data_IF_515099783900
#
_entry.id   IF_515099783900
#
_cell.length_a   1.000
_cell.length_b   1.000
_cell.length_c   1.000
_cell.angle_alpha   90.00
_cell.angle_beta   90.00
_cell.angle_gamma   90.00
#
_symmetry.space_group_name_H-M   'P 1'
#
loop_
_entity.id
_entity.type
_entity.pdbx_description
1 polymer ?
#
# COMPACT_ATOMS: atom_id res chain seq x y z
N UNK A 1 -22.68 -2.60 5.19
CA UNK A 1 -21.83 -1.88 4.68
C UNK A 1 -21.67 -0.48 5.36
N UNK A 2 -20.55 -0.04 5.86
CA UNK A 2 -20.71 0.83 5.95
C UNK A 2 -20.44 1.81 4.61
N UNK A 3 -21.27 3.21 4.80
CA UNK A 3 -21.64 3.85 3.39
C UNK A 3 -20.04 4.93 3.73
N UNK A 4 -19.11 4.77 2.74
CA UNK A 4 -18.06 5.53 2.62
C UNK A 4 -18.76 7.04 2.26
N UNK A 5 -18.85 8.42 3.31
CA UNK A 5 -19.45 9.35 2.76
C UNK A 5 -18.76 10.11 1.77
N UNK A 6 -19.43 10.10 0.76
CA UNK A 6 -19.00 10.43 -0.66
C UNK A 6 -18.12 11.74 -0.05
N UNK A 7 -17.36 11.76 -1.60
CA UNK A 7 -16.50 13.34 -1.18
C UNK A 7 -15.63 13.77 0.12
N UNK A 8 -15.85 13.07 1.08
CA UNK A 8 -15.47 13.57 2.47
C UNK A 8 -13.68 13.38 2.34
N UNK A 9 -12.88 13.68 3.35
CA UNK A 9 -11.31 13.66 3.45
C UNK A 9 -11.44 11.87 3.47
N UNK A 10 -11.96 10.95 3.85
CA UNK A 10 -11.65 9.37 4.24
C UNK A 10 -11.81 8.77 2.95
N UNK A 11 -12.77 9.47 1.79
CA UNK A 11 -12.61 8.88 0.60
C UNK A 11 -11.74 9.57 -0.19
N UNK A 12 -11.22 10.71 -0.10
CA UNK A 12 -10.10 11.11 -0.95
C UNK A 12 -8.77 9.98 -0.26
N UNK A 13 -8.40 9.92 0.66
CA UNK A 13 -7.62 9.02 1.42
C UNK A 13 -7.71 7.35 0.37
N UNK A 14 -8.90 7.15 0.50
CA UNK A 14 -9.13 5.74 0.01
C UNK A 14 -8.57 5.75 -1.37
N UNK A 15 -9.20 6.92 -2.03
CA UNK A 15 -8.90 6.36 -3.51
C UNK A 15 -7.29 6.50 -3.75
N UNK A 16 -7.02 7.52 -3.32
CA UNK A 16 -5.08 8.26 -3.26
C UNK A 16 -4.81 6.48 -2.71
N UNK A 17 -5.05 5.69 -1.71
CA UNK A 17 -4.93 4.42 -1.48
C UNK A 17 -4.99 3.16 -2.41
N UNK A 18 -6.39 3.41 -2.73
CA UNK A 18 -6.15 2.25 -4.08
C UNK A 18 -5.04 2.83 -5.44
N UNK A 19 -5.35 4.25 -5.63
CA UNK A 19 -3.86 4.65 -7.23
C UNK A 19 -3.36 3.93 -6.15
N UNK A 20 -2.70 4.23 -5.46
CA UNK A 20 -0.85 3.37 -4.88
C UNK A 20 -1.16 2.07 -4.85
N UNK A 21 -1.90 1.41 -4.54
CA UNK A 21 -1.73 -0.10 -4.60
C UNK A 21 -1.97 -0.49 -6.31
N UNK A 22 -2.80 0.35 -7.32
CA UNK A 22 -2.61 -0.51 -8.41
C UNK A 22 -1.58 -0.11 -9.04
N UNK A 23 -0.96 1.08 -9.09
CA UNK A 23 0.44 1.29 -9.42
C UNK A 23 1.89 0.53 -9.07
N UNK A 24 1.21 -0.04 -7.61
CA UNK A 24 2.68 -0.59 -7.15
C UNK A 24 2.37 -2.43 -7.60
N UNK A 25 0.89 -2.97 -7.54
CA UNK A 25 0.60 -4.01 -8.37
C UNK A 25 1.14 -4.11 -9.84
N UNK A 26 0.98 -2.99 -10.55
CA UNK A 26 1.18 -3.12 -11.71
C UNK A 26 3.14 -2.89 -11.93
N UNK A 27 3.72 -2.00 -11.33
CA UNK A 27 5.08 -2.87 -11.39
C UNK A 27 5.12 -4.17 -10.58
N UNK A 28 4.85 -4.63 -9.59
CA UNK A 28 5.24 -5.74 -9.15
C UNK A 28 5.38 -7.01 -10.28
N UNK A 29 4.07 -6.89 -11.45
CA UNK A 29 3.98 -7.65 -12.77
C UNK A 29 4.96 -7.38 -13.84
N UNK A 30 6.09 -5.91 -13.47
CA UNK A 30 6.58 -5.27 -14.50
C UNK A 30 7.82 -4.69 -14.23
N UNK A 31 9.22 -5.54 -14.42
CA UNK A 31 10.33 -5.41 -14.29
C UNK A 31 10.91 -4.15 -14.65
N UNK A 32 10.45 -4.12 -16.28
CA UNK A 32 10.86 -3.02 -16.84
C UNK A 32 10.44 -1.86 -16.97
N UNK A 33 11.08 -0.73 -16.56
CA UNK A 33 10.76 0.73 -15.99
C UNK A 33 9.83 1.36 -16.89
N UNK A 34 10.32 1.06 -18.59
CA UNK A 34 9.62 1.71 -19.65
C UNK A 34 8.26 1.32 -19.66
N UNK A 35 8.18 0.13 -19.77
CA UNK A 35 6.80 -0.55 -20.09
C UNK A 35 6.07 0.06 -18.55
N UNK A 36 6.22 -0.51 -17.28
CA UNK A 36 5.52 0.32 -16.65
C UNK A 36 5.35 1.68 -16.20
N UNK A 37 6.12 2.60 -16.71
CA UNK A 37 5.52 4.13 -16.91
C UNK A 37 4.20 4.07 -17.77
N UNK A 38 4.37 3.63 -19.01
CA UNK A 38 2.94 3.28 -19.69
C UNK A 38 1.92 2.97 -19.17
N UNK A 39 2.60 1.91 -18.60
CA UNK A 39 0.99 0.87 -17.75
C UNK A 39 0.42 2.65 -16.74
N UNK A 40 1.56 2.82 -15.81
CA UNK A 40 1.28 3.85 -14.57
C UNK A 40 0.49 4.80 -15.66
N UNK A 41 1.08 5.25 -16.55
CA UNK A 41 0.20 6.73 -17.36
C UNK A 41 -1.52 6.22 -17.56
N UNK A 42 -1.71 4.93 -18.22
CA UNK A 42 -2.93 4.78 -18.81
C UNK A 42 -3.96 4.17 -17.12
N UNK A 43 -3.28 3.49 -16.07
CA UNK A 43 -3.88 3.75 -14.71
C UNK A 43 -3.91 5.10 -14.65
N UNK A 44 -3.19 6.46 -14.49
CA UNK A 44 -3.72 7.35 -14.19
C UNK A 44 -4.57 8.31 -15.08
N UNK A 45 -4.61 7.85 -16.97
CA UNK A 45 -5.66 8.92 -17.45
C UNK A 45 -6.84 8.03 -16.66
N UNK A 46 -7.53 6.92 -16.94
CA UNK A 46 -8.52 6.19 -15.85
C UNK A 46 -8.82 6.86 -14.85
N UNK A 47 -8.15 6.62 -13.91
CA UNK A 47 -8.71 7.83 -12.54
C UNK A 47 -8.88 9.29 -13.31
N UNK A 48 -8.19 10.36 -13.80
CA UNK A 48 -8.36 11.48 -13.93
C UNK A 48 -9.65 11.75 -14.70
N UNK A 49 -9.79 10.65 -15.83
CA UNK A 49 -11.26 10.22 -16.56
C UNK A 49 -12.56 10.11 -15.71
N UNK A 50 -12.60 9.75 -14.49
CA UNK A 50 -13.90 9.67 -13.52
C UNK A 50 -13.32 11.02 -12.44
N UNK A 51 -12.61 11.54 -12.65
CA UNK A 51 -12.21 12.68 -11.10
C UNK A 51 -13.80 13.54 -11.17
N UNK A 52 -14.53 13.48 -11.78
CA UNK A 52 -15.54 14.80 -12.00
C UNK A 52 -17.20 14.12 -11.28
N UNK A 53 -16.67 12.46 -11.71
CA UNK A 53 -18.24 12.05 -10.62
C UNK A 53 -18.81 12.40 -9.59
N UNK A 54 -20.12 12.80 -9.87
CA UNK A 54 -21.09 13.71 -8.32
C UNK A 54 -21.43 12.40 -7.81
N UNK A 55 -22.01 11.84 -8.86
CA UNK A 55 -23.16 10.78 -8.02
C UNK A 55 -22.48 9.77 -7.13
N UNK A 56 -23.34 9.36 -5.61
CA UNK A 56 -22.28 8.36 -5.20
C UNK A 56 -22.35 6.85 -5.58
N UNK A 57 -23.73 6.53 -6.26
CA UNK A 57 -23.70 5.07 -6.77
C UNK A 57 -22.97 4.75 -7.62
N UNK A 58 -22.90 5.80 -8.48
CA UNK A 58 -22.04 5.50 -9.22
C UNK A 58 -20.44 5.39 -9.11
N UNK A 59 -20.06 6.14 -8.28
CA UNK A 59 -19.01 5.70 -7.69
C UNK A 59 -18.67 5.11 -7.05
N UNK A 60 -19.61 4.32 -6.12
CA UNK A 60 -19.52 3.03 -5.01
C UNK A 60 -19.22 1.84 -6.56
N UNK A 61 -20.10 1.84 -7.84
CA UNK A 61 -20.24 1.03 -8.39
C UNK A 61 -18.74 1.07 -9.29
N UNK A 62 -18.01 2.11 -9.28
CA UNK A 62 -16.59 2.23 -10.14
C UNK A 62 -15.71 2.01 -9.10
N UNK A 63 -15.43 2.08 -7.96
CA UNK A 63 -14.75 1.98 -6.67
C UNK A 63 -15.08 0.33 -6.72
N UNK A 64 -15.94 -0.31 -6.29
CA UNK A 64 -16.01 -1.92 -6.77
C UNK A 64 -15.58 -2.41 -7.93
N UNK A 65 -15.59 -1.94 -8.99
CA UNK A 65 -14.87 -2.29 -10.63
C UNK A 65 -13.69 -2.41 -10.10
N UNK A 66 -13.17 -1.33 -9.89
CA UNK A 66 -11.71 -1.04 -9.60
C UNK A 66 -10.77 -2.32 -8.37
N UNK A 67 -11.82 -2.04 -7.61
CA UNK A 67 -11.28 -2.91 -6.25
C UNK A 67 -11.22 -4.78 -6.41
N UNK A 68 -12.43 -4.86 -7.87
CA UNK A 68 -12.24 -6.49 -8.60
C UNK A 68 -11.45 -6.66 -9.49
N UNK A 69 -10.59 -5.63 -10.22
CA UNK A 69 -9.80 -5.66 -11.17
C UNK A 69 -8.55 -5.45 -10.46
N UNK A 70 -8.55 -4.56 -9.43
CA UNK A 70 -6.70 -5.54 -8.49
C UNK A 70 -7.19 -6.53 -7.93
N UNK A 71 -8.11 -6.78 -7.09
CA UNK A 71 -8.34 -8.61 -6.66
C UNK A 71 -7.66 -9.48 -7.87
N UNK A 72 -8.33 -9.50 -8.60
CA UNK A 72 -8.18 -10.28 -9.98
C UNK A 72 -6.41 -9.94 -10.13
N UNK A 73 -6.03 -8.90 -10.46
CA UNK A 73 -4.45 -8.57 -10.94
C UNK A 73 -3.60 -9.16 -9.96
N UNK A 74 -3.57 -9.24 -8.66
CA UNK A 74 -2.79 -9.16 -7.91
C UNK A 74 -1.43 -10.11 -8.19
N UNK A 75 -0.25 -9.58 -8.02
CA UNK A 75 0.89 -10.61 -8.16
C UNK A 75 1.13 -11.51 -7.01
N UNK A 76 0.90 -12.42 -7.49
CA UNK A 76 1.05 -13.83 -6.00
C UNK A 76 2.61 -13.56 -5.36
N UNK A 77 3.28 -12.92 -5.49
CA UNK A 77 4.66 -12.75 -4.45
C UNK A 77 4.64 -11.45 -4.84
N UNK A 78 4.01 -10.10 -4.40
CA UNK A 78 4.55 -8.70 -4.17
C UNK A 78 5.73 -8.60 -3.86
N UNK A 79 6.86 -7.65 -4.31
CA UNK A 79 7.98 -7.13 -3.74
C UNK A 79 7.64 -6.21 -3.01
N UNK A 80 7.97 -6.34 -1.95
CA UNK A 80 8.30 -6.15 -0.30
C UNK A 80 9.71 -5.82 -0.10
N UNK A 81 9.99 -4.35 0.56
CA UNK A 81 11.00 -3.74 0.96
C UNK A 81 11.98 -4.70 1.90
N UNK A 82 12.93 -5.07 2.14
CA UNK A 82 13.89 -5.93 2.82
C UNK A 82 13.16 -5.96 4.27
N UNK A 83 13.08 -4.39 5.16
CA UNK A 83 13.25 -4.65 6.19
C UNK A 83 11.68 -3.79 6.87
N UNK A 84 10.62 -4.32 5.84
CA UNK A 84 9.49 -3.55 6.12
C UNK A 84 8.80 -5.31 6.60
N UNK A 85 7.27 -5.53 7.03
CA UNK A 85 6.87 -6.52 7.47
C UNK A 85 6.60 -7.61 6.40
N UNK A 86 7.09 -9.02 6.31
CA UNK A 86 7.24 -9.80 5.36
C UNK A 86 8.31 -9.78 4.15
N UNK A 87 9.47 -9.02 4.42
CA UNK A 87 10.61 -8.44 3.58
C UNK A 87 11.65 -9.01 4.36
N UNK A 88 12.58 -9.45 3.92
CA UNK A 88 13.84 -11.02 3.85
C UNK A 88 14.64 -9.98 4.99
N UNK A 89 14.62 -9.00 5.29
CA UNK A 89 15.51 -8.65 6.73
C UNK A 89 14.55 -8.02 7.74
N UNK A 90 13.15 -8.25 7.69
CA UNK A 90 12.39 -7.91 8.88
C UNK A 90 12.93 -8.61 10.13
N UNK A 91 13.00 -8.13 11.21
CA UNK A 91 13.00 -8.31 12.40
C UNK A 91 14.55 -8.42 12.57
N UNK A 92 15.49 -8.84 11.74
CA UNK A 92 16.73 -9.76 11.61
C UNK A 92 17.93 -9.27 13.05
N UNK A 93 17.46 -8.27 12.79
CA UNK A 93 18.23 -7.08 14.01
C UNK A 93 17.68 -6.66 15.31
N UNK A 94 16.44 -6.89 16.01
CA UNK A 94 15.52 -6.25 16.47
C UNK A 94 16.77 -5.75 17.59
N UNK A 95 16.66 -4.41 18.43
CA UNK A 95 17.39 -3.83 19.24
C UNK A 95 16.62 -4.45 20.49
N UNK A 96 17.76 -5.44 21.15
CA UNK A 96 17.05 -5.87 23.02
C UNK A 96 15.86 -4.57 23.62
N UNK A 97 15.07 -5.16 23.98
CA UNK A 97 14.12 -4.19 24.74
C UNK A 97 15.38 -3.54 25.68
N UNK A 98 14.89 -2.03 26.35
CA UNK A 98 15.94 -1.45 27.20
C UNK A 98 15.79 -1.49 28.50
N UNK A 99 15.45 -2.64 29.03
CA UNK A 99 15.30 -3.93 30.56
C UNK A 99 17.19 -3.56 30.58
N UNK A 100 17.27 -2.81 31.75
CA UNK A 100 18.23 -3.22 32.69
C UNK A 100 18.77 -4.49 32.71
N UNK A 101 20.20 -4.50 32.32
CA UNK A 101 20.37 -5.94 33.16
C UNK A 101 20.08 -6.42 34.36
N UNK A 102 19.99 -8.25 34.26
CA UNK A 102 19.50 -8.38 35.44
C UNK A 102 20.23 -8.46 36.97
N UNK A 103 21.77 -8.07 36.54
CA UNK A 103 22.56 -8.04 37.26
C UNK A 103 23.69 -6.99 37.03
N UNK A 104 23.97 -6.15 38.26
CA UNK A 104 24.86 -4.86 37.86
C UNK A 104 26.37 -5.80 38.32
N UNK A 105 27.10 -5.86 36.98
CA UNK A 105 28.43 -5.77 37.08
C UNK A 105 29.45 -4.72 37.57
N UNK A 106 29.21 -3.28 37.63
CA UNK A 106 29.85 -2.40 38.37
C UNK A 106 29.65 -2.16 39.56
N UNK A 107 29.12 -2.95 40.56
CA UNK A 107 29.14 -2.97 42.08
C UNK A 107 30.13 -3.97 42.57
N UNK A 108 30.77 -4.89 41.63
CA UNK A 108 31.84 -5.59 42.27
C UNK A 108 33.56 -5.17 42.10
N UNK A 109 33.14 -3.92 41.39
CA UNK A 109 34.80 -3.22 41.46
C UNK A 109 35.75 -2.51 42.12
N UNK A 110 34.76 -2.82 43.65
CA UNK A 110 35.52 -2.14 44.87
C UNK A 110 36.37 -2.64 45.92
#
# INVERSE_FOLDING_TARGET
MSATTAFSSAHRYYVKSLYKRMLKDALDWTIQRDIWRMKAMQIRAEFEANRHVTEPRQLSALLAKAEARLKAGQHPDPVIPPKFPGGTQWERNAPPAHTKPPYDHEHDLH
#
